data_IF_182105355020
#
_entry.id   IF_182105355020
#
_cell.length_a   1.000
_cell.length_b   1.000
_cell.length_c   1.000
_cell.angle_alpha   90.00
_cell.angle_beta   90.00
_cell.angle_gamma   90.00
#
_symmetry.space_group_name_H-M   'P 1'
#
loop_
_entity.id
_entity.type
_entity.pdbx_description
1 polymer ?
#
# COMPACT_ATOMS: atom_id res chain seq x y z
N UNK A 1 24.67 -9.68 26.19
CA UNK A 1 23.66 -9.24 25.10
C UNK A 1 23.38 -8.12 24.67
N UNK A 2 23.31 -7.40 23.89
CA UNK A 2 22.74 -6.22 23.61
C UNK A 2 21.25 -6.07 23.45
N UNK A 3 20.22 -5.84 23.87
CA UNK A 3 18.84 -5.92 23.78
C UNK A 3 19.00 -4.73 22.41
N UNK A 4 18.61 -5.26 21.06
CA UNK A 4 18.14 -4.54 20.28
C UNK A 4 16.58 -4.04 20.01
N UNK A 5 16.38 -3.17 19.67
CA UNK A 5 15.14 -2.27 19.94
C UNK A 5 14.18 -3.26 18.94
N UNK A 6 13.18 -3.32 19.24
CA UNK A 6 11.71 -3.83 18.46
C UNK A 6 11.85 -3.04 17.65
N UNK A 7 11.80 -3.63 15.92
CA UNK A 7 11.36 -3.29 14.78
C UNK A 7 9.63 -3.88 14.94
N UNK A 8 9.17 -3.34 14.18
CA UNK A 8 7.66 -3.35 13.57
C UNK A 8 7.50 -3.17 11.81
N UNK A 9 6.81 -3.98 11.61
CA UNK A 9 6.87 -3.93 9.86
C UNK A 9 5.35 -3.80 9.62
N UNK A 10 4.90 -2.45 9.28
CA UNK A 10 3.91 -1.68 8.96
C UNK A 10 3.32 -2.48 7.61
N UNK A 11 2.38 -3.76 6.88
CA UNK A 11 2.08 -3.93 5.74
C UNK A 11 0.70 -3.72 5.36
N UNK A 12 0.48 -3.08 4.29
CA UNK A 12 -1.23 -3.08 3.10
C UNK A 12 -1.25 -3.51 2.20
N UNK A 13 -1.93 -4.07 1.88
CA UNK A 13 -2.54 -4.93 0.39
C UNK A 13 -4.02 -4.12 0.15
N UNK A 14 -4.10 -3.55 -0.72
CA UNK A 14 -4.88 -2.68 -1.58
C UNK A 14 -5.14 -3.17 -2.79
N UNK A 15 -6.69 -3.91 -2.79
CA UNK A 15 -7.36 -4.20 -4.35
C UNK A 15 -7.83 -2.85 -4.72
N UNK A 16 -7.19 -2.48 -6.00
CA UNK A 16 -7.54 -1.42 -6.63
C UNK A 16 -8.49 -1.56 -7.70
N UNK A 17 -9.58 -1.24 -8.12
CA UNK A 17 -10.42 -1.57 -9.31
C UNK A 17 -10.40 -0.18 -9.98
N UNK A 18 -9.66 -0.13 -11.70
CA UNK A 18 -10.05 0.83 -12.16
C UNK A 18 -10.65 0.78 -13.71
N UNK A 19 -12.31 1.33 -13.45
CA UNK A 19 -13.43 0.92 -14.44
C UNK A 19 -13.32 1.36 -15.59
N UNK A 20 -12.59 2.85 -15.82
CA UNK A 20 -12.56 3.10 -16.75
C UNK A 20 -10.84 3.41 -17.76
N UNK A 21 -10.37 1.99 -17.32
CA UNK A 21 -9.29 1.43 -17.93
C UNK A 21 -9.53 1.21 -18.96
N UNK A 22 -9.08 1.29 -20.72
CA UNK A 22 -9.09 0.25 -21.67
C UNK A 22 -7.67 -0.31 -22.55
N UNK A 23 -6.60 -0.59 -21.50
CA UNK A 23 -5.71 -0.92 -22.31
C UNK A 23 -4.93 -1.32 -20.70
N UNK A 24 -4.02 -1.71 -20.78
CA UNK A 24 -2.35 -1.85 -20.01
C UNK A 24 -2.08 -0.72 -19.77
N UNK A 25 -1.48 0.22 -20.86
CA UNK A 25 -1.30 1.65 -20.49
C UNK A 25 -2.50 2.42 -19.50
N UNK A 26 -3.35 2.20 -19.61
CA UNK A 26 -4.51 3.21 -18.71
C UNK A 26 -4.37 2.51 -17.19
N UNK A 27 -3.71 1.19 -16.80
CA UNK A 27 -3.51 0.41 -15.69
C UNK A 27 -2.24 1.17 -15.12
N UNK A 28 -1.52 1.05 -16.01
CA UNK A 28 0.50 1.34 -15.73
C UNK A 28 0.18 3.07 -15.25
N UNK A 29 -0.95 4.13 -16.27
CA UNK A 29 -0.52 5.20 -15.86
C UNK A 29 -1.32 5.53 -14.15
N UNK A 30 -2.28 4.93 -13.93
CA UNK A 30 -3.42 5.08 -12.44
C UNK A 30 -2.40 4.44 -11.39
N UNK A 31 -1.56 3.01 -11.56
CA UNK A 31 -0.77 2.73 -10.78
C UNK A 31 -0.02 3.53 -10.82
N UNK A 32 0.79 3.72 -11.71
CA UNK A 32 1.77 4.77 -11.54
C UNK A 32 1.93 6.31 -10.62
N UNK A 33 0.70 7.25 -10.97
CA UNK A 33 0.42 7.66 -10.15
C UNK A 33 -0.30 7.67 -8.72
N UNK A 34 -0.39 6.53 -8.21
CA UNK A 34 -1.21 6.24 -7.06
C UNK A 34 0.24 5.69 -6.10
N UNK A 35 1.31 4.87 -6.72
CA UNK A 35 2.52 4.57 -5.84
C UNK A 35 3.22 5.79 -6.09
N UNK A 36 3.28 6.95 -7.18
CA UNK A 36 3.84 7.92 -6.49
C UNK A 36 3.54 8.91 -5.32
N UNK A 37 2.14 9.12 -5.69
CA UNK A 37 1.47 10.02 -4.60
C UNK A 37 2.00 9.28 -2.94
N UNK A 38 1.68 7.87 -2.81
CA UNK A 38 2.37 7.11 -1.50
C UNK A 38 3.77 7.67 -1.44
N UNK A 39 4.89 7.33 -2.17
CA UNK A 39 6.10 7.30 -2.05
C UNK A 39 6.38 9.41 -1.25
N UNK A 40 5.51 9.93 -2.29
CA UNK A 40 6.02 11.29 -1.95
C UNK A 40 5.33 11.82 -0.86
N UNK A 41 4.15 11.18 -0.23
CA UNK A 41 3.70 11.52 0.82
C UNK A 41 3.91 11.09 2.58
N UNK A 42 4.24 9.78 2.09
CA UNK A 42 4.63 9.29 3.54
C UNK A 42 6.37 8.53 3.12
N UNK A 43 6.93 7.97 4.07
CA UNK A 43 8.37 6.93 4.18
C UNK A 43 7.99 5.48 4.06
N UNK A 44 7.74 5.10 2.75
CA UNK A 44 7.09 3.78 2.35
C UNK A 44 7.53 2.98 1.19
N UNK A 45 7.85 1.70 1.28
CA UNK A 45 8.13 1.15 0.10
C UNK A 45 6.36 0.80 -0.59
N UNK A 46 6.62 1.00 -1.86
CA UNK A 46 5.16 0.55 -2.48
C UNK A 46 5.56 -0.24 -3.97
N UNK A 47 4.61 -1.49 -3.74
CA UNK A 47 4.94 -2.45 -4.97
C UNK A 47 3.37 -2.56 -5.87
N UNK A 48 3.66 -2.68 -7.25
CA UNK A 48 2.04 -3.45 -7.47
C UNK A 48 2.70 -4.76 -8.03
N UNK A 49 1.45 -5.66 -7.93
CA UNK A 49 2.01 -7.29 -6.98
C UNK A 49 1.01 -7.69 -8.58
N UNK A 50 0.25 -6.93 -9.17
CA UNK A 50 -0.57 -7.03 -10.42
C UNK A 50 -1.81 -6.94 -10.52
N UNK A 51 -2.40 -8.40 -11.09
CA UNK A 51 -1.84 -9.39 -11.67
C UNK A 51 -1.79 -8.64 -13.36
N UNK A 52 -0.62 -9.76 -14.13
CA UNK A 52 -0.51 -9.27 -15.19
C UNK A 52 -1.57 -9.64 -15.84
N UNK A 53 -0.99 -9.15 -17.17
CA UNK A 53 -2.54 -8.73 -18.49
C UNK A 53 -3.57 -8.22 -18.29
N UNK A 54 -4.18 -7.81 -16.75
CA UNK A 54 -5.38 -7.39 -16.56
C UNK A 54 -5.00 -5.93 -16.39
N UNK A 55 -6.36 -5.09 -17.06
CA UNK A 55 -5.84 -3.69 -16.97
C UNK A 55 -6.89 -2.87 -16.26
N UNK A 56 -8.60 -3.53 -15.80
CA UNK A 56 -9.10 -2.80 -14.79
C UNK A 56 -8.92 -3.48 -13.41
N UNK A 57 -8.05 -3.97 -12.63
CA UNK A 57 -7.19 -4.67 -11.31
C UNK A 57 -5.95 -4.31 -11.12
N UNK A 58 -6.01 -3.92 -10.07
CA UNK A 58 -4.08 -4.15 -9.47
C UNK A 58 -4.64 -4.29 -7.77
N UNK A 59 -3.21 -5.00 -7.66
CA UNK A 59 -2.96 -5.31 -6.43
C UNK A 59 -2.10 -4.22 -5.83
N UNK A 60 -1.79 -3.59 -4.91
CA UNK A 60 -0.53 -2.37 -4.89
C UNK A 60 -0.44 -2.87 -2.77
N UNK A 61 0.91 -3.34 -3.09
CA UNK A 61 1.17 -3.05 -1.68
C UNK A 61 2.29 -2.06 -1.04
N UNK A 62 1.59 -1.65 0.15
CA UNK A 62 2.76 -0.78 1.25
C UNK A 62 3.18 -1.72 2.10
N UNK A 63 4.43 -1.66 2.28
CA UNK A 63 5.17 -1.67 3.68
C UNK A 63 6.30 -0.54 4.15
N UNK A 64 5.93 -0.50 5.40
CA UNK A 64 7.57 0.38 6.44
C UNK A 64 7.52 -0.60 7.79
N UNK A 65 8.54 0.13 8.09
CA UNK A 65 9.40 0.19 9.31
C UNK A 65 9.07 1.32 9.92
N UNK A 66 8.87 0.66 11.19
CA UNK A 66 8.56 1.46 12.54
C UNK A 66 9.17 0.91 13.87
N UNK A 67 9.36 2.03 14.79
CA UNK A 67 9.86 1.70 16.28
C UNK A 67 8.76 1.45 17.19
N UNK A 68 7.76 1.32 16.79
CA UNK A 68 6.61 0.95 17.54
C UNK A 68 5.32 0.13 17.04
N UNK A 69 4.44 -0.27 17.42
CA UNK A 69 3.09 -0.54 17.01
C UNK A 69 2.51 0.02 16.37
N UNK A 70 2.22 1.43 17.22
CA UNK A 70 1.39 2.49 17.48
C UNK A 70 1.83 3.17 16.06
N UNK A 71 3.31 3.72 16.13
CA UNK A 71 3.55 4.46 15.08
C UNK A 71 3.48 3.50 13.52
N UNK A 72 3.55 2.31 13.74
CA UNK A 72 3.05 1.27 12.28
C UNK A 72 1.39 1.61 12.09
N UNK A 73 0.53 1.47 12.67
CA UNK A 73 -0.80 1.66 12.93
C UNK A 73 -1.11 3.34 12.16
N UNK A 74 -0.27 3.77 13.06
CA UNK A 74 -0.96 5.49 12.51
C UNK A 74 -0.59 5.43 10.80
N UNK A 75 0.36 4.84 10.56
CA UNK A 75 0.92 5.16 9.10
C UNK A 75 -0.02 4.26 8.41
N UNK A 76 0.21 3.24 8.89
CA UNK A 76 -1.19 2.77 8.11
C UNK A 76 -2.72 2.96 7.93
N UNK A 77 -3.25 3.58 8.71
CA UNK A 77 -4.66 5.11 8.69
C UNK A 77 -3.89 5.89 7.59
N UNK A 78 -3.20 6.27 7.84
CA UNK A 78 -2.65 7.23 7.11
C UNK A 78 -2.13 7.13 5.60
N UNK A 79 -1.57 6.31 5.02
CA UNK A 79 -1.94 5.03 3.90
C UNK A 79 -3.42 5.27 3.38
N UNK A 80 -4.24 4.77 4.14
CA UNK A 80 -5.89 4.39 4.08
C UNK A 80 -6.36 5.74 3.39
N UNK A 81 -6.02 7.03 4.45
CA UNK A 81 -6.41 7.73 4.28
C UNK A 81 -6.26 8.92 2.98
N UNK A 82 -5.35 8.96 2.27
CA UNK A 82 -4.27 9.42 1.33
C UNK A 82 -4.89 8.65 -0.19
N UNK A 83 -5.32 7.41 0.59
CA UNK A 83 -5.41 6.88 -0.63
C UNK A 83 -7.35 6.71 -1.08
N UNK A 84 -7.93 6.87 -0.04
CA UNK A 84 -9.28 6.82 -0.08
C UNK A 84 -9.43 8.61 -0.59
N UNK A 85 -9.30 9.88 -0.61
CA UNK A 85 -9.13 10.79 -0.84
C UNK A 85 -8.47 10.54 -2.48
N UNK A 86 -7.65 10.02 -2.85
CA UNK A 86 -7.39 9.93 -4.46
C UNK A 86 -8.34 9.48 -4.70
N UNK A 87 -9.04 8.12 -4.72
CA UNK A 87 -10.17 7.59 -5.12
C UNK A 87 -10.91 8.55 -5.62
N UNK A 88 -11.99 9.81 -5.17
CA UNK A 88 -13.03 10.86 -5.62
C UNK A 88 -12.32 11.43 -6.81
N UNK A 89 -11.27 11.54 -6.78
CA UNK A 89 -10.34 12.11 -7.80
C UNK A 89 -9.48 11.56 -9.27
N UNK A 90 -9.65 10.12 -8.99
CA UNK A 90 -8.61 9.47 -9.95
C UNK A 90 -8.61 8.17 -11.03
N UNK A 91 -9.70 7.97 -10.91
CA UNK A 91 -10.56 6.91 -11.62
C UNK A 91 -10.03 5.53 -11.48
N UNK A 92 -9.74 5.42 -10.02
CA UNK A 92 -10.19 4.28 -9.49
C UNK A 92 -11.00 3.91 -8.15
N UNK A 93 -11.48 2.59 -8.25
CA UNK A 93 -12.06 2.43 -6.79
C UNK A 93 -11.56 1.95 -5.77
N UNK A 94 -11.06 1.66 -4.42
CA UNK A 94 -10.67 0.73 -3.30
C UNK A 94 -11.98 -0.01 -3.23
N UNK A 95 -11.53 -1.54 -3.30
CA UNK A 95 -12.34 -2.92 -3.15
C UNK A 95 -12.11 -3.27 -1.77
N UNK A 96 -10.97 -2.99 -1.43
CA UNK A 96 -10.82 -3.14 0.18
C UNK A 96 -9.16 -2.76 0.80
N UNK A 97 -8.71 -2.85 1.90
CA UNK A 97 -7.50 -3.15 2.55
C UNK A 97 -7.23 -4.41 3.04
N UNK A 98 -6.08 -4.89 3.01
CA UNK A 98 -5.84 -6.18 4.05
C UNK A 98 -4.40 -5.33 4.72
N UNK A 99 -4.27 -5.48 5.57
CA UNK A 99 -3.78 -5.11 6.51
C UNK A 99 -2.83 -5.53 7.47
N UNK A 100 -1.91 -5.75 7.93
CA UNK A 100 -1.30 -6.11 9.57
C UNK A 100 0.09 -5.20 9.63
N UNK A 101 0.32 -5.62 11.43
CA UNK A 101 1.63 -4.83 11.68
C UNK A 101 2.18 -5.69 12.62
N UNK A 102 3.43 -6.91 12.63
CA UNK A 102 4.19 -7.77 12.99
C UNK A 102 5.20 -7.07 13.98
N UNK A 103 5.49 -7.74 14.63
CA UNK A 103 6.89 -7.15 15.55
C UNK A 103 7.86 -8.06 14.58
N UNK A 104 9.02 -7.40 14.15
CA UNK A 104 10.40 -7.88 13.52
C UNK A 104 11.01 -9.25 14.77
N UNK A 105 11.25 -10.32 13.93
CA UNK A 105 11.68 -11.30 14.84
C UNK A 105 10.88 -12.34 15.96
N UNK A 106 9.58 -12.18 15.38
CA UNK A 106 8.09 -12.82 16.16
C UNK A 106 7.86 -13.54 14.46
N UNK A 107 8.07 -13.60 13.34
CA UNK A 107 7.35 -14.04 12.09
C UNK A 107 7.68 -15.73 12.45
N UNK A 108 6.87 -16.32 12.43
CA UNK A 108 7.00 -17.42 12.27
C UNK A 108 6.94 -18.34 11.38
N UNK A 109 7.37 -18.70 10.59
CA UNK A 109 7.48 -19.56 8.95
C UNK A 109 6.52 -20.73 8.87
#
# INVERSE_FOLDING_TARGET
MRDIPKLFIAVVIMTVKIPSAGSLKDRRQVVKSLIDLLKKRLNVSVVDLGPDNIWDLAYIAVVSASASAKEAESLLDAVERHVLLAEAKNGFEIINFDREVECYGQIEN
#
